data_IF_670086369701
#
_entry.id   IF_670086369701
#
_cell.length_a   1.000
_cell.length_b   1.000
_cell.length_c   1.000
_cell.angle_alpha   90.00
_cell.angle_beta   90.00
_cell.angle_gamma   90.00
#
_symmetry.space_group_name_H-M   'P 1'
#
loop_
_entity.id
_entity.type
_entity.pdbx_description
1 polymer ?
2 non-polymer ?
3 non-polymer ?
4 non-polymer ?
5 non-polymer ?
6 water ?
#
# COMPACT_ATOMS: atom_id res chain seq x y z
N UNK A 25 22.08 10.09 10.07
CA UNK A 25 22.60 10.68 8.85
C UNK A 25 22.10 9.89 7.66
N UNK A 26 22.08 8.57 7.83
CA UNK A 26 21.39 7.67 6.92
C UNK A 26 20.05 7.30 7.52
N UNK A 27 19.01 7.33 6.68
CA UNK A 27 17.67 6.86 7.04
C UNK A 27 17.37 5.63 6.21
N UNK A 28 17.20 4.48 6.86
CA UNK A 28 16.86 3.25 6.17
C UNK A 28 15.34 3.10 6.10
N UNK A 29 14.82 2.96 4.89
CA UNK A 29 13.39 2.95 4.60
C UNK A 29 13.01 1.59 4.01
N UNK A 30 12.16 0.85 4.72
CA UNK A 30 11.72 -0.44 4.25
C UNK A 30 10.52 -0.27 3.35
N UNK A 31 10.45 -1.10 2.31
CA UNK A 31 9.31 -1.05 1.40
C UNK A 31 9.10 -2.42 0.79
N UNK A 32 7.83 -2.74 0.54
CA UNK A 32 7.44 -3.96 -0.16
C UNK A 32 7.29 -3.60 -1.64
N UNK A 33 8.18 -4.11 -2.47
CA UNK A 33 8.31 -3.69 -3.86
C UNK A 33 7.41 -4.49 -4.80
N UNK A 34 6.25 -4.94 -4.35
CA UNK A 34 5.30 -5.63 -5.21
C UNK A 34 3.96 -4.90 -5.28
N UNK A 35 3.98 -3.57 -5.14
CA UNK A 35 2.76 -2.79 -5.08
C UNK A 35 2.83 -1.59 -6.03
N UNK A 36 2.97 -1.88 -7.32
CA UNK A 36 2.96 -0.82 -8.33
C UNK A 36 1.60 -0.15 -8.37
N UNK A 37 1.55 1.17 -8.64
CA UNK A 37 2.65 2.05 -9.02
C UNK A 37 3.27 2.81 -7.86
N UNK A 38 3.15 2.31 -6.63
CA UNK A 38 3.71 2.97 -5.47
C UNK A 38 5.12 2.48 -5.15
N UNK A 39 5.32 1.17 -5.14
CA UNK A 39 6.63 0.60 -4.84
C UNK A 39 6.79 -0.67 -5.67
N UNK A 40 7.76 -0.68 -6.57
CA UNK A 40 8.08 -1.87 -7.34
C UNK A 40 9.51 -1.72 -7.87
N UNK A 41 9.96 -2.73 -8.60
CA UNK A 41 11.29 -2.73 -9.19
C UNK A 41 11.20 -2.70 -10.71
N UNK A 42 12.13 -1.98 -11.34
CA UNK A 42 12.21 -2.01 -12.80
C UNK A 42 12.98 -3.25 -13.23
N UNK A 43 13.34 -3.32 -14.51
CA UNK A 43 13.92 -4.53 -15.08
C UNK A 43 15.32 -4.81 -14.55
N UNK A 44 16.03 -3.79 -14.07
CA UNK A 44 17.37 -3.98 -13.52
C UNK A 44 17.37 -3.91 -12.00
N UNK A 45 16.21 -3.99 -11.36
CA UNK A 45 16.13 -4.11 -9.92
C UNK A 45 16.12 -2.83 -9.14
N UNK A 46 16.02 -1.68 -9.78
CA UNK A 46 15.98 -0.44 -9.02
C UNK A 46 14.55 -0.16 -8.57
N UNK A 47 14.45 0.41 -7.38
CA UNK A 47 13.16 0.71 -6.77
C UNK A 47 12.50 1.86 -7.54
N UNK A 48 11.23 1.69 -7.90
CA UNK A 48 10.50 2.74 -8.61
C UNK A 48 9.08 2.84 -8.08
N UNK A 49 8.50 4.02 -8.21
CA UNK A 49 7.11 4.26 -7.92
C UNK A 49 6.93 5.52 -7.10
N UNK A 50 5.67 5.85 -6.85
CA UNK A 50 5.34 7.09 -6.16
C UNK A 50 5.85 7.09 -4.72
N UNK A 51 5.76 5.95 -4.02
CA UNK A 51 6.35 5.86 -2.69
C UNK A 51 7.84 6.16 -2.74
N UNK A 52 8.54 5.63 -3.74
CA UNK A 52 9.96 5.88 -3.86
C UNK A 52 10.22 7.35 -4.12
N UNK A 53 9.40 7.95 -4.99
CA UNK A 53 9.59 9.35 -5.33
C UNK A 53 9.35 10.23 -4.11
N UNK A 54 8.28 9.95 -3.36
CA UNK A 54 8.01 10.72 -2.15
C UNK A 54 9.13 10.55 -1.15
N UNK A 55 9.59 9.32 -0.94
CA UNK A 55 10.69 9.09 -0.02
C UNK A 55 11.94 9.84 -0.40
N UNK A 56 12.38 9.73 -1.66
CA UNK A 56 13.63 10.36 -2.07
C UNK A 56 13.53 11.88 -1.97
N UNK A 57 12.37 12.43 -2.35
CA UNK A 57 12.19 13.87 -2.31
C UNK A 57 12.18 14.38 -0.88
N UNK A 58 11.51 13.67 0.02
CA UNK A 58 11.53 14.07 1.42
C UNK A 58 12.95 14.02 1.98
N UNK A 59 13.67 12.91 1.74
CA UNK A 59 15.04 12.76 2.20
C UNK A 59 15.93 13.88 1.66
N UNK A 60 15.72 14.25 0.40
CA UNK A 60 16.45 15.36 -0.19
C UNK A 60 16.26 16.63 0.65
N UNK A 61 15.01 16.95 0.97
CA UNK A 61 14.73 18.16 1.73
C UNK A 61 15.17 18.03 3.18
N UNK A 62 15.14 16.82 3.75
CA UNK A 62 15.70 16.59 5.08
C UNK A 62 17.21 16.67 5.10
N UNK A 63 17.86 16.67 3.93
CA UNK A 63 19.31 16.66 3.83
C UNK A 63 19.90 15.41 4.50
N UNK A 64 19.25 14.28 4.28
CA UNK A 64 19.72 12.99 4.78
C UNK A 64 19.92 12.06 3.59
N UNK A 65 20.86 11.12 3.74
CA UNK A 65 20.95 10.02 2.79
C UNK A 65 19.92 8.98 3.17
N UNK A 66 19.39 8.28 2.17
CA UNK A 66 18.34 7.30 2.41
C UNK A 66 18.66 6.01 1.68
N UNK A 67 18.57 4.90 2.41
CA UNK A 67 18.81 3.55 1.91
C UNK A 67 17.47 2.84 1.84
N UNK A 68 17.12 2.32 0.67
CA UNK A 68 15.89 1.56 0.54
C UNK A 68 16.16 0.09 0.82
N UNK A 69 15.25 -0.53 1.56
CA UNK A 69 15.41 -1.91 2.01
C UNK A 69 14.14 -2.68 1.63
N UNK A 70 14.27 -3.59 0.69
CA UNK A 70 13.12 -4.41 0.29
C UNK A 70 12.75 -5.40 1.38
N UNK A 71 11.45 -5.55 1.61
CA UNK A 71 10.93 -6.42 2.66
C UNK A 71 9.56 -6.95 2.25
N UNK A 72 9.23 -8.16 2.69
CA UNK A 72 7.84 -8.57 2.64
C UNK A 72 7.02 -7.60 3.48
N UNK A 73 5.79 -7.33 3.05
CA UNK A 73 4.98 -6.35 3.76
C UNK A 73 4.84 -6.70 5.24
N UNK A 74 4.60 -7.98 5.56
CA UNK A 74 4.30 -8.33 6.94
C UNK A 74 5.52 -8.22 7.86
N UNK A 75 6.71 -8.08 7.30
CA UNK A 75 7.92 -7.90 8.10
C UNK A 75 8.27 -6.44 8.35
N UNK A 76 7.55 -5.50 7.75
CA UNK A 76 7.97 -4.10 7.82
C UNK A 76 7.91 -3.57 9.25
N UNK A 77 6.75 -3.66 9.89
CA UNK A 77 6.63 -3.16 11.25
C UNK A 77 7.53 -3.94 12.21
N UNK A 78 7.61 -5.29 12.16
CA UNK A 78 8.63 -5.95 12.99
C UNK A 78 10.05 -5.45 12.74
N UNK A 79 10.42 -5.20 11.48
CA UNK A 79 11.78 -4.73 11.19
C UNK A 79 12.00 -3.32 11.74
N UNK A 80 10.95 -2.49 11.70
CA UNK A 80 11.02 -1.14 12.24
C UNK A 80 11.23 -1.16 13.75
N UNK A 81 10.47 -2.01 14.46
CA UNK A 81 10.64 -2.10 15.91
C UNK A 81 12.01 -2.63 16.27
N UNK A 82 12.53 -3.58 15.50
CA UNK A 82 13.84 -4.15 15.77
C UNK A 82 14.99 -3.23 15.35
N UNK A 83 14.70 -2.07 14.80
CA UNK A 83 15.68 -1.09 14.33
C UNK A 83 16.46 -1.55 13.09
N UNK A 84 15.96 -2.55 12.37
CA UNK A 84 16.63 -2.93 11.13
C UNK A 84 16.32 -1.95 10.01
N UNK A 85 15.18 -1.26 10.09
CA UNK A 85 14.90 -0.09 9.27
C UNK A 85 14.50 1.05 10.21
N UNK A 86 14.44 2.25 9.65
CA UNK A 86 14.13 3.44 10.42
C UNK A 86 12.80 4.06 10.03
N UNK A 87 12.29 3.75 8.84
CA UNK A 87 11.05 4.28 8.33
C UNK A 87 10.42 3.21 7.44
N UNK A 88 9.09 3.24 7.32
CA UNK A 88 8.36 2.42 6.36
C UNK A 88 7.67 3.36 5.39
N UNK A 89 7.95 3.20 4.11
CA UNK A 89 7.14 3.83 3.08
C UNK A 89 6.73 2.70 2.14
N UNK A 90 5.49 2.24 2.28
CA UNK A 90 5.05 1.04 1.59
C UNK A 90 3.52 1.02 1.57
N UNK A 91 2.90 2.13 1.12
CA UNK A 91 1.45 2.29 1.17
C UNK A 91 0.87 1.83 2.51
N UNK A 92 1.50 2.27 3.61
CA UNK A 92 1.18 1.77 4.94
C UNK A 92 0.04 2.60 5.51
N UNK A 93 -1.17 2.02 5.52
CA UNK A 93 -2.33 2.80 5.92
C UNK A 93 -2.27 3.16 7.40
N UNK A 94 -2.72 4.37 7.71
CA UNK A 94 -2.69 4.89 9.07
C UNK A 94 -3.94 4.40 9.79
N UNK A 95 -3.78 3.43 10.69
CA UNK A 95 -4.93 2.85 11.34
C UNK A 95 -4.79 3.00 12.85
N UNK A 96 -5.93 2.95 13.54
CA UNK A 96 -5.94 3.01 14.99
C UNK A 96 -5.04 1.95 15.60
N UNK A 97 -5.18 0.70 15.15
CA UNK A 97 -4.39 -0.38 15.72
C UNK A 97 -2.89 -0.17 15.47
N UNK A 98 -2.52 0.28 14.27
CA UNK A 98 -1.11 0.47 14.01
C UNK A 98 -0.55 1.63 14.82
N UNK A 99 -1.38 2.60 15.17
CA UNK A 99 -0.91 3.72 15.98
C UNK A 99 -0.60 3.32 17.40
N UNK A 100 -1.11 2.18 17.86
CA UNK A 100 -0.75 1.72 19.19
C UNK A 100 0.68 1.20 19.24
N UNK A 101 1.24 0.88 18.08
CA UNK A 101 2.53 0.21 17.93
C UNK A 101 3.63 1.12 17.40
N UNK A 102 3.28 2.00 16.46
CA UNK A 102 4.26 2.82 15.76
C UNK A 102 3.65 4.21 15.61
N UNK A 103 4.46 5.14 15.13
CA UNK A 103 3.99 6.48 14.82
C UNK A 103 3.87 6.61 13.30
N UNK A 104 3.17 7.64 12.87
CA UNK A 104 3.02 7.90 11.45
C UNK A 104 3.33 9.36 11.16
N UNK A 105 3.94 9.61 10.00
CA UNK A 105 3.93 10.94 9.44
C UNK A 105 2.50 11.37 9.09
N UNK A 106 2.36 12.64 8.71
CA UNK A 106 1.16 13.13 8.06
C UNK A 106 0.87 12.31 6.80
N UNK A 107 -0.37 12.37 6.32
CA UNK A 107 -0.83 11.55 5.21
C UNK A 107 0.01 11.82 3.96
N UNK A 108 0.44 10.74 3.30
CA UNK A 108 1.11 10.81 2.00
C UNK A 108 0.11 10.77 0.84
N UNK A 109 -0.89 9.90 0.91
CA UNK A 109 -1.98 9.87 -0.06
C UNK A 109 -3.11 9.02 0.53
N UNK A 110 -4.27 9.08 -0.12
CA UNK A 110 -5.40 8.26 0.31
C UNK A 110 -5.30 6.88 -0.31
N UNK A 111 -5.95 5.92 0.35
CA UNK A 111 -5.86 4.53 -0.13
C UNK A 111 -7.15 3.83 0.25
N UNK A 112 -8.07 3.73 -0.71
CA UNK A 112 -9.26 2.91 -0.59
C UNK A 112 -8.96 1.49 -1.06
N UNK A 113 -9.74 0.55 -0.54
CA UNK A 113 -9.64 -0.85 -0.89
C UNK A 113 -10.77 -1.24 -1.84
N UNK A 114 -10.50 -2.17 -2.74
CA UNK A 114 -11.53 -2.59 -3.68
C UNK A 114 -11.24 -3.99 -4.20
N UNK A 115 -12.29 -4.76 -4.44
CA UNK A 115 -12.17 -6.11 -4.99
C UNK A 115 -11.94 -6.06 -6.50
N UNK A 116 -11.16 -7.03 -6.99
CA UNK A 116 -11.05 -7.27 -8.42
C UNK A 116 -11.39 -8.73 -8.69
N UNK A 117 -11.92 -9.00 -9.89
CA UNK A 117 -12.26 -10.34 -10.33
C UNK A 117 -12.27 -10.35 -11.86
N UNK A 118 -12.55 -11.51 -12.44
CA UNK A 118 -12.59 -11.63 -13.89
C UNK A 118 -13.67 -10.70 -14.46
N UNK A 119 -13.40 -10.19 -15.66
CA UNK A 119 -14.37 -9.32 -16.31
C UNK A 119 -15.69 -10.07 -16.50
N UNK A 120 -16.78 -9.37 -16.23
CA UNK A 120 -18.09 -9.97 -16.32
C UNK A 120 -18.48 -10.86 -15.16
N UNK A 121 -17.59 -11.02 -14.18
CA UNK A 121 -17.96 -11.78 -13.01
C UNK A 121 -19.06 -11.04 -12.24
N UNK A 122 -19.99 -11.77 -11.61
CA UNK A 122 -21.01 -11.14 -10.79
C UNK A 122 -20.58 -10.87 -9.35
N UNK A 123 -19.32 -11.15 -9.04
CA UNK A 123 -18.84 -11.12 -7.67
C UNK A 123 -19.02 -9.72 -7.08
N UNK A 124 -19.45 -9.67 -5.83
CA UNK A 124 -19.58 -8.46 -5.04
C UNK A 124 -18.77 -8.63 -3.77
N UNK A 125 -18.34 -7.52 -3.16
CA UNK A 125 -17.65 -7.62 -1.85
C UNK A 125 -18.61 -7.88 -0.71
N UNK A 126 -19.39 -8.96 -0.83
CA UNK A 126 -20.36 -9.34 0.18
C UNK A 126 -20.16 -10.79 0.58
N UNK A 127 -20.59 -11.11 1.80
CA UNK A 127 -20.48 -12.49 2.27
C UNK A 127 -21.30 -13.42 1.39
N UNK A 128 -22.55 -13.04 1.10
CA UNK A 128 -23.41 -13.86 0.27
C UNK A 128 -22.78 -14.17 -1.09
N UNK A 129 -22.03 -13.21 -1.64
CA UNK A 129 -21.45 -13.41 -2.96
C UNK A 129 -20.14 -14.19 -2.90
N UNK A 130 -19.37 -14.06 -1.83
CA UNK A 130 -18.05 -14.68 -1.74
C UNK A 130 -18.02 -16.00 -0.99
N UNK A 131 -19.13 -16.41 -0.38
CA UNK A 131 -19.08 -17.64 0.39
C UNK A 131 -18.67 -18.79 -0.52
N UNK A 132 -17.72 -19.61 -0.05
CA UNK A 132 -17.18 -20.67 -0.86
C UNK A 132 -16.15 -20.26 -1.89
N UNK A 133 -15.97 -18.96 -2.13
CA UNK A 133 -15.02 -18.50 -3.14
C UNK A 133 -13.64 -18.26 -2.53
N UNK A 134 -12.62 -18.26 -3.39
CA UNK A 134 -11.24 -18.07 -3.00
C UNK A 134 -10.86 -16.61 -3.22
N UNK A 135 -10.49 -15.94 -2.13
CA UNK A 135 -10.19 -14.50 -2.15
C UNK A 135 -8.78 -14.31 -1.64
N UNK A 136 -7.93 -13.68 -2.46
CA UNK A 136 -6.56 -13.39 -2.07
C UNK A 136 -6.40 -12.05 -1.36
N UNK A 137 -5.54 -12.04 -0.33
CA UNK A 137 -5.18 -10.83 0.40
C UNK A 137 -3.71 -10.93 0.77
N UNK A 138 -3.05 -9.76 0.89
CA UNK A 138 -1.66 -9.74 1.28
C UNK A 138 -1.52 -9.90 2.79
N UNK A 139 -0.68 -10.85 3.21
CA UNK A 139 -0.40 -11.04 4.63
C UNK A 139 0.05 -9.74 5.30
N UNK A 140 -0.49 -9.48 6.49
CA UNK A 140 -0.17 -8.27 7.24
C UNK A 140 -0.96 -7.02 6.85
N UNK A 141 -1.75 -7.07 5.79
CA UNK A 141 -2.40 -5.86 5.31
C UNK A 141 -3.73 -5.60 6.02
N UNK A 142 -4.23 -4.38 5.87
CA UNK A 142 -5.57 -4.08 6.33
C UNK A 142 -6.60 -4.94 5.62
N UNK A 143 -6.36 -5.25 4.34
CA UNK A 143 -7.30 -6.11 3.61
C UNK A 143 -7.37 -7.50 4.24
N UNK A 144 -6.23 -8.07 4.64
CA UNK A 144 -6.27 -9.35 5.31
C UNK A 144 -7.08 -9.29 6.59
N UNK A 145 -6.95 -8.19 7.35
CA UNK A 145 -7.70 -8.05 8.59
C UNK A 145 -9.20 -8.03 8.31
N UNK A 146 -9.63 -7.13 7.43
CA UNK A 146 -11.03 -7.04 7.04
C UNK A 146 -11.56 -8.39 6.55
N UNK A 147 -10.82 -9.01 5.62
CA UNK A 147 -11.28 -10.27 5.03
C UNK A 147 -11.33 -11.38 6.06
N UNK A 148 -10.33 -11.45 6.94
CA UNK A 148 -10.33 -12.49 7.96
C UNK A 148 -11.51 -12.33 8.89
N UNK A 149 -11.81 -11.10 9.28
CA UNK A 149 -12.86 -10.85 10.26
C UNK A 149 -14.24 -11.05 9.66
N UNK A 150 -14.47 -10.53 8.46
CA UNK A 150 -15.82 -10.51 7.90
C UNK A 150 -16.12 -11.69 7.00
N UNK A 151 -15.10 -12.32 6.43
CA UNK A 151 -15.29 -13.29 5.37
C UNK A 151 -14.75 -14.66 5.75
N UNK A 152 -13.48 -14.73 6.17
CA UNK A 152 -12.89 -16.03 6.53
C UNK A 152 -13.68 -16.70 7.64
N UNK A 153 -14.05 -15.94 8.68
CA UNK A 153 -14.81 -16.52 9.79
C UNK A 153 -16.08 -17.18 9.29
N UNK A 154 -16.65 -16.68 8.20
CA UNK A 154 -18.00 -17.02 7.79
C UNK A 154 -18.05 -17.98 6.60
N UNK A 155 -16.91 -18.54 6.19
CA UNK A 155 -16.89 -19.58 5.17
C UNK A 155 -16.23 -19.19 3.86
N UNK A 156 -15.86 -17.92 3.68
CA UNK A 156 -15.07 -17.54 2.52
C UNK A 156 -13.67 -18.07 2.67
N UNK A 157 -13.16 -18.73 1.63
CA UNK A 157 -11.77 -19.19 1.64
C UNK A 157 -10.84 -18.00 1.37
N UNK A 158 -10.46 -17.30 2.42
CA UNK A 158 -9.54 -16.17 2.32
C UNK A 158 -8.12 -16.75 2.28
N UNK A 159 -7.39 -16.47 1.22
CA UNK A 159 -6.02 -16.94 1.05
C UNK A 159 -5.08 -15.76 1.25
N UNK A 160 -4.11 -15.91 2.16
CA UNK A 160 -3.19 -14.85 2.54
C UNK A 160 -1.84 -15.08 1.87
N UNK A 161 -1.34 -14.06 1.18
CA UNK A 161 -0.16 -14.19 0.33
C UNK A 161 0.98 -13.32 0.83
N UNK A 162 2.21 -13.84 0.71
CA UNK A 162 3.38 -13.08 1.16
C UNK A 162 3.49 -11.74 0.45
N UNK A 163 3.09 -11.66 -0.82
CA UNK A 163 3.19 -10.40 -1.54
C UNK A 163 2.07 -10.34 -2.58
N UNK A 164 1.94 -9.16 -3.21
CA UNK A 164 0.82 -8.92 -4.12
C UNK A 164 1.04 -9.52 -5.50
N UNK A 165 2.29 -9.70 -5.92
CA UNK A 165 2.53 -10.34 -7.21
C UNK A 165 2.00 -11.78 -7.22
N UNK A 166 2.18 -12.50 -6.11
CA UNK A 166 1.63 -13.85 -6.03
C UNK A 166 0.11 -13.85 -6.17
N UNK A 167 -0.54 -12.83 -5.65
CA UNK A 167 -2.00 -12.71 -5.76
C UNK A 167 -2.42 -12.53 -7.22
N UNK A 168 -1.81 -11.55 -7.91
CA UNK A 168 -2.15 -11.34 -9.31
C UNK A 168 -1.91 -12.60 -10.13
N UNK A 169 -0.78 -13.27 -9.88
CA UNK A 169 -0.46 -14.49 -10.62
C UNK A 169 -1.51 -15.58 -10.37
N UNK A 170 -1.89 -15.76 -9.11
CA UNK A 170 -2.85 -16.82 -8.81
C UNK A 170 -4.26 -16.44 -9.29
N UNK A 171 -4.55 -15.15 -9.39
CA UNK A 171 -5.82 -14.72 -9.96
C UNK A 171 -5.87 -15.03 -11.45
N UNK A 172 -4.82 -14.64 -12.19
CA UNK A 172 -4.82 -14.91 -13.62
C UNK A 172 -4.74 -16.40 -13.90
N UNK A 173 -4.15 -17.18 -13.00
CA UNK A 173 -4.13 -18.62 -13.15
C UNK A 173 -5.50 -19.24 -12.90
N UNK A 174 -6.47 -18.46 -12.44
CA UNK A 174 -7.76 -19.02 -12.11
C UNK A 174 -7.78 -19.77 -10.80
N UNK A 175 -6.77 -19.59 -9.96
CA UNK A 175 -6.77 -20.18 -8.62
C UNK A 175 -7.51 -19.32 -7.61
N UNK A 176 -7.66 -18.04 -7.89
CA UNK A 176 -8.44 -17.13 -7.06
C UNK A 176 -9.68 -16.69 -7.83
N UNK A 177 -10.79 -16.55 -7.13
CA UNK A 177 -11.96 -15.94 -7.75
C UNK A 177 -11.88 -14.42 -7.72
N UNK A 178 -11.18 -13.86 -6.73
CA UNK A 178 -11.13 -12.43 -6.52
C UNK A 178 -9.96 -12.11 -5.60
N UNK A 179 -9.65 -10.82 -5.49
CA UNK A 179 -8.56 -10.36 -4.64
C UNK A 179 -8.90 -8.99 -4.11
N UNK A 180 -8.53 -8.74 -2.85
CA UNK A 180 -8.79 -7.46 -2.20
C UNK A 180 -7.47 -6.78 -1.88
N UNK A 181 -7.33 -5.52 -2.30
CA UNK A 181 -6.10 -4.75 -2.15
C UNK A 181 -6.45 -3.28 -2.32
N UNK A 182 -5.43 -2.42 -2.22
CA UNK A 182 -5.64 -1.00 -2.45
C UNK A 182 -6.12 -0.76 -3.88
N UNK A 183 -7.10 0.14 -4.01
CA UNK A 183 -7.77 0.35 -5.29
C UNK A 183 -6.84 0.91 -6.35
N UNK A 184 -6.03 1.92 -5.99
CA UNK A 184 -5.12 2.51 -6.98
C UNK A 184 -4.07 1.51 -7.40
N UNK A 185 -3.56 0.72 -6.45
CA UNK A 185 -2.57 -0.30 -6.79
C UNK A 185 -3.14 -1.32 -7.78
N UNK A 186 -4.37 -1.79 -7.52
CA UNK A 186 -4.99 -2.73 -8.47
C UNK A 186 -5.21 -2.09 -9.83
N UNK A 187 -5.67 -0.84 -9.86
CA UNK A 187 -5.98 -0.19 -11.12
C UNK A 187 -4.73 0.04 -11.95
N UNK A 188 -3.75 0.77 -11.38
CA UNK A 188 -2.58 1.16 -12.16
C UNK A 188 -1.57 0.05 -12.29
N UNK A 189 -1.48 -0.82 -11.28
CA UNK A 189 -0.47 -1.86 -11.32
C UNK A 189 -0.91 -3.16 -11.96
N UNK A 190 -2.19 -3.29 -12.28
CA UNK A 190 -2.69 -4.56 -12.80
C UNK A 190 -3.79 -4.37 -13.83
N UNK A 191 -4.89 -3.72 -13.46
CA UNK A 191 -6.04 -3.65 -14.37
C UNK A 191 -5.69 -2.95 -15.67
N UNK A 192 -4.92 -1.87 -15.60
CA UNK A 192 -4.54 -1.11 -16.78
C UNK A 192 -3.31 -1.67 -17.48
N UNK A 193 -2.75 -2.76 -16.99
CA UNK A 193 -1.61 -3.42 -17.61
C UNK A 193 -2.09 -4.60 -18.43
N UNK A 194 -1.26 -5.10 -19.36
CA UNK A 194 -1.69 -6.25 -20.16
C UNK A 194 -2.08 -7.47 -19.33
N UNK A 195 -1.44 -7.68 -18.19
CA UNK A 195 -1.75 -8.86 -17.39
C UNK A 195 -3.20 -8.85 -16.91
N UNK A 196 -3.73 -7.67 -16.59
CA UNK A 196 -5.06 -7.56 -16.02
C UNK A 196 -6.13 -7.09 -16.99
N UNK A 197 -5.91 -7.31 -18.29
CA UNK A 197 -6.85 -6.81 -19.28
C UNK A 197 -8.20 -7.51 -19.21
N UNK A 198 -8.24 -8.76 -18.73
CA UNK A 198 -9.49 -9.50 -18.63
C UNK A 198 -10.07 -9.47 -17.21
N UNK A 199 -9.64 -8.53 -16.38
CA UNK A 199 -10.11 -8.41 -15.01
C UNK A 199 -10.65 -7.01 -14.77
N UNK A 200 -11.49 -6.88 -13.75
CA UNK A 200 -12.15 -5.62 -13.46
C UNK A 200 -12.43 -5.52 -11.98
N UNK A 201 -12.70 -4.30 -11.53
CA UNK A 201 -13.18 -4.11 -10.16
C UNK A 201 -14.54 -4.79 -10.03
N UNK A 202 -14.72 -5.52 -8.93
CA UNK A 202 -15.99 -6.17 -8.61
C UNK A 202 -16.64 -5.36 -7.49
N UNK A 203 -17.61 -4.52 -7.86
CA UNK A 203 -18.26 -3.64 -6.92
C UNK A 203 -17.44 -2.40 -6.60
N UNK A 204 -18.04 -1.47 -5.84
CA UNK A 204 -17.37 -0.21 -5.51
C UNK A 204 -16.32 -0.42 -4.42
N UNK A 205 -15.66 0.67 -4.05
CA UNK A 205 -14.70 0.61 -2.96
C UNK A 205 -15.37 0.07 -1.70
N UNK A 206 -14.62 -0.74 -0.96
CA UNK A 206 -15.05 -1.21 0.35
C UNK A 206 -14.74 -0.11 1.37
N UNK A 207 -15.77 0.51 1.90
CA UNK A 207 -15.62 1.67 2.79
C UNK A 207 -15.80 1.21 4.22
N UNK A 208 -14.70 1.15 4.97
CA UNK A 208 -14.71 0.75 6.38
C UNK A 208 -13.55 1.48 7.05
N UNK A 209 -13.86 2.63 7.65
CA UNK A 209 -12.82 3.49 8.19
C UNK A 209 -12.02 2.78 9.28
N UNK A 210 -12.70 1.99 10.10
CA UNK A 210 -12.03 1.22 11.15
C UNK A 210 -10.90 0.38 10.59
N UNK A 211 -11.18 -0.37 9.51
CA UNK A 211 -10.19 -1.34 9.03
C UNK A 211 -9.12 -0.70 8.16
N UNK A 212 -9.48 0.25 7.31
CA UNK A 212 -8.59 0.68 6.25
C UNK A 212 -7.89 2.00 6.56
N UNK A 213 -8.18 2.64 7.69
CA UNK A 213 -7.40 3.77 8.14
C UNK A 213 -7.64 5.05 7.34
N UNK A 214 -6.79 6.04 7.59
CA UNK A 214 -6.97 7.38 7.04
C UNK A 214 -5.81 7.72 6.11
N UNK A 215 -5.73 7.01 5.00
CA UNK A 215 -4.64 7.23 4.07
C UNK A 215 -3.40 6.51 4.55
N UNK A 216 -2.32 6.68 3.80
CA UNK A 216 -1.04 6.06 4.11
C UNK A 216 -0.06 7.11 4.63
N UNK A 217 0.96 6.64 5.31
CA UNK A 217 1.94 7.55 5.88
C UNK A 217 3.26 6.84 6.07
N UNK A 218 4.28 7.63 6.41
CA UNK A 218 5.56 7.05 6.77
C UNK A 218 5.42 6.41 8.14
N UNK A 219 5.73 5.12 8.23
CA UNK A 219 5.74 4.45 9.54
C UNK A 219 7.08 4.64 10.24
N UNK A 220 7.03 5.01 11.53
CA UNK A 220 8.19 5.41 12.32
C UNK A 220 8.08 4.86 13.73
N UNK A 221 9.23 4.68 14.38
CA UNK A 221 9.21 4.30 15.79
C UNK A 221 8.56 5.42 16.60
N UNK A 222 7.76 5.05 17.62
CA UNK A 222 7.01 6.05 18.38
C UNK A 222 7.93 7.07 19.03
N UNK A 223 9.12 6.66 19.47
CA UNK A 223 10.02 7.61 20.12
C UNK A 223 10.78 8.49 19.14
N UNK A 224 10.68 8.25 17.83
CA UNK A 224 11.45 8.99 16.84
C UNK A 224 10.73 10.28 16.48
N UNK A 225 10.59 11.13 17.50
CA UNK A 225 9.91 12.43 17.35
C UNK A 225 10.60 13.29 16.32
N UNK A 226 11.93 13.38 16.42
CA UNK A 226 12.70 14.23 15.50
C UNK A 226 12.55 13.77 14.07
N UNK A 227 12.61 12.45 13.83
CA UNK A 227 12.49 11.92 12.49
C UNK A 227 11.11 12.23 11.92
N UNK A 228 10.06 11.99 12.71
CA UNK A 228 8.69 12.29 12.28
C UNK A 228 8.53 13.77 11.96
N UNK A 229 9.09 14.65 12.79
CA UNK A 229 8.99 16.09 12.53
C UNK A 229 9.70 16.47 11.23
N UNK A 230 10.84 15.84 10.96
CA UNK A 230 11.58 16.11 9.73
C UNK A 230 10.79 15.64 8.50
N UNK A 231 10.27 14.41 8.55
CA UNK A 231 9.45 13.93 7.44
C UNK A 231 8.24 14.83 7.24
N UNK A 232 7.58 15.24 8.32
CA UNK A 232 6.38 16.06 8.21
C UNK A 232 6.69 17.41 7.56
N UNK A 233 7.85 17.98 7.88
CA UNK A 233 8.18 19.30 7.38
C UNK A 233 8.54 19.25 5.89
N UNK A 234 9.32 18.23 5.49
CA UNK A 234 9.61 18.04 4.06
C UNK A 234 8.34 17.75 3.27
N UNK A 235 7.39 17.01 3.86
CA UNK A 235 6.17 16.68 3.14
C UNK A 235 5.30 17.91 2.94
N UNK A 236 5.17 18.74 3.98
CA UNK A 236 4.45 20.00 3.82
C UNK A 236 5.15 20.87 2.78
N UNK A 237 6.48 20.86 2.79
CA UNK A 237 7.22 21.74 1.90
C UNK A 237 7.09 21.33 0.45
N UNK A 238 7.14 20.03 0.15
CA UNK A 238 7.01 19.57 -1.23
C UNK A 238 5.57 19.57 -1.69
N UNK A 239 4.61 19.48 -0.77
CA UNK A 239 3.22 19.70 -1.18
C UNK A 239 2.98 21.18 -1.47
N UNK A 240 3.62 22.07 -0.72
CA UNK A 240 3.33 23.50 -0.84
C UNK A 240 3.85 24.08 -2.16
N UNK A 241 5.04 23.66 -2.58
CA UNK A 241 5.65 24.25 -3.78
C UNK A 241 5.19 23.55 -5.06
N UNK A 242 4.27 22.60 -4.97
CA UNK A 242 3.77 21.93 -6.15
C UNK A 242 4.54 20.70 -6.58
N UNK A 243 5.58 20.31 -5.83
CA UNK A 243 6.36 19.12 -6.21
C UNK A 243 5.56 17.84 -6.08
N UNK A 244 4.72 17.76 -5.04
CA UNK A 244 3.83 16.61 -4.90
C UNK A 244 3.05 16.37 -6.19
N UNK A 245 2.35 17.41 -6.68
CA UNK A 245 1.50 17.26 -7.85
C UNK A 245 2.32 16.91 -9.09
N UNK A 246 3.49 17.52 -9.24
CA UNK A 246 4.35 17.19 -10.36
C UNK A 246 4.68 15.70 -10.37
N UNK A 247 5.08 15.18 -9.22
CA UNK A 247 5.42 13.76 -9.13
C UNK A 247 4.19 12.88 -9.28
N UNK A 248 3.05 13.30 -8.70
CA UNK A 248 1.84 12.49 -8.77
C UNK A 248 1.33 12.36 -10.21
N UNK A 249 1.45 13.42 -11.00
CA UNK A 249 0.94 13.36 -12.37
C UNK A 249 1.75 12.39 -13.23
N UNK A 250 2.95 12.00 -12.80
CA UNK A 250 3.67 10.95 -13.52
C UNK A 250 2.88 9.65 -13.52
N UNK A 251 2.11 9.39 -12.46
CA UNK A 251 1.38 8.14 -12.29
C UNK A 251 -0.13 8.26 -12.41
N UNK A 252 -0.73 9.41 -12.06
CA UNK A 252 -2.16 9.49 -11.80
C UNK A 252 -2.78 10.66 -12.55
N UNK A 253 -3.92 10.41 -13.20
CA UNK A 253 -4.74 11.49 -13.75
C UNK A 253 -5.90 11.84 -12.82
N UNK A 254 -5.69 11.74 -11.50
CA UNK A 254 -6.71 11.99 -10.50
C UNK A 254 -6.05 12.41 -9.21
N UNK A 255 -6.86 12.89 -8.27
CA UNK A 255 -6.37 13.36 -6.97
C UNK A 255 -6.15 12.16 -6.06
N UNK A 256 -4.93 11.63 -6.08
CA UNK A 256 -4.56 10.52 -5.20
C UNK A 256 -4.44 10.95 -3.74
N UNK A 257 -4.21 12.24 -3.47
CA UNK A 257 -4.04 12.65 -2.08
C UNK A 257 -5.33 12.55 -1.28
N UNK A 258 -6.47 12.78 -1.93
CA UNK A 258 -7.73 12.78 -1.21
C UNK A 258 -8.01 14.13 -0.55
N UNK A 259 -8.70 14.08 0.58
CA UNK A 259 -9.17 15.29 1.24
C UNK A 259 -8.10 15.98 2.07
X LIG B 1 -0.39 9.51 -16.77
X LIG B 1 -0.83 8.18 -16.48
X LIG B 1 -1.27 10.51 -16.03
X LIG B 1 -0.88 11.84 -16.38
X LIG C 1 5.70 1.25 -13.14
X LIG C 1 4.87 0.31 -13.84
X LIG C 1 4.95 1.77 -11.92
X LIG C 1 5.85 2.48 -11.08
X LIG D 1 2.63 19.65 9.54
X LIG D 1 2.63 18.62 10.55
X LIG D 1 3.65 20.72 9.90
X LIG D 1 4.97 20.16 9.89
X LIG E 1 -11.31 3.78 4.82
X LIG E 1 -12.39 3.05 4.21
X LIG E 1 -10.35 4.30 3.75
X LIG E 1 -9.74 5.52 4.20
X LIG F 1 9.32 -8.78 -2.24
X LIG F 1 8.04 -8.71 -1.60
X LIG F 1 10.21 -7.69 -1.64
X LIG F 1 9.42 -6.52 -1.40
X LIG G 1 13.75 -8.41 6.72
X LIG G 1 12.53 -7.82 6.29
X LIG G 1 14.90 -7.56 6.21
X LIG G 1 14.53 -7.06 4.93
X LIG H 1 -4.46 -5.03 10.91
X LIG H 1 -3.84 -5.90 11.86
X LIG H 1 -3.49 -4.77 9.76
X LIG H 1 -2.24 -4.35 10.31
X LIG I 1 -0.03 12.17 12.70
X LIG I 1 -0.56 10.94 13.20
X LIG I 1 -0.53 12.34 11.26
X LIG I 1 -0.69 11.05 10.66
X LIG J 1 2.96 8.45 19.06
X LIG J 1 2.67 7.25 18.37
X LIG J 1 4.43 8.78 18.88
X LIG J 1 4.64 10.17 19.16
X LIG K 1 -4.01 -17.94 5.68
X LIG K 1 -2.81 -18.56 6.16
X LIG K 1 -4.51 -18.67 4.45
X LIG K 1 -3.57 -18.50 3.39
X LIG L 1 2.20 -11.12 -11.93
X LIG L 1 3.16 -10.12 -11.55
X LIG L 1 1.36 -10.60 -13.09
X LIG L 1 0.45 -11.62 -13.50
X LIG M 1 -3.78 7.15 -15.76
X LIG M 1 -2.59 6.65 -16.39
X LIG M 1 -3.50 7.36 -14.29
X LIG M 1 -4.72 7.46 -13.52
X LIG N 1 -20.06 -8.92 4.64
X LIG N 1 -21.09 -9.13 3.67
X LIG N 1 -19.42 -7.56 4.41
X LIG N 1 -18.71 -7.56 3.17
X LIG O 1 -8.99 0.53 -14.78
X LIG O 1 -9.28 1.25 -13.58
X LIG O 1 -10.27 -0.08 -15.31
X LIG O 1 -9.95 -1.25 -16.08
X LIG P 1 8.13 23.57 -8.22
X LIG P 1 9.49 23.44 -7.77
X LIG P 1 7.63 22.23 -8.75
X LIG P 1 8.06 22.06 -10.10
X LIG Q 1 -4.30 18.04 -2.64
X LIG Q 1 -3.29 18.43 -1.70
X LIG Q 1 -3.63 17.88 -3.99
X LIG Q 1 -2.29 17.43 -3.77
X LIG R 1 8.53 -13.55 -1.30
X LIG R 1 7.86 -12.36 -0.90
X LIG R 1 9.53 -13.97 -0.23
X LIG R 1 10.11 -15.23 -0.58
X LIG S 1 12.71 12.34 -6.33
X LIG S 1 13.34 13.44 -5.64
X LIG S 1 12.07 12.86 -7.61
X LIG S 1 11.71 11.75 -8.45
X LIG T 1 -5.94 -20.31 -3.85
X LIG T 1 -6.84 -21.16 -4.50
X LIG T 1 -4.72 -21.12 -3.39
X LIG T 1 -4.09 -21.67 -4.52
X LIG T 1 -2.88 -22.29 -4.21
X LIG T 1 -1.78 -21.25 -4.02
X LIG T 1 -1.07 -21.04 -5.22
X LIG U 1 -2.72 -0.15 2.38
X LIG U 1 -2.59 -1.51 2.81
X LIG U 1 -2.16 -1.65 4.24
X LIG U 1 -1.70 -0.76 4.76
X LIG U 1 -1.62 -2.32 1.93
X LIG U 1 -0.18 -1.85 1.91
X LIG U 1 0.71 -2.64 0.94
X LIG U 1 0.30 -3.63 0.42
X LIG U 1 1.90 -2.22 0.74
X LIG U 1 -2.32 -2.62 4.85
X LIG V 1 -8.63 8.12 -3.47
X LIG V 1 -7.96 9.23 -3.98
X LIG V 1 -7.59 7.00 -3.33
X LIG V 1 -6.38 7.34 -3.93
X LIG V 1 -8.26 5.77 -3.98
X LIG V 1 -8.02 4.68 -3.16
X LIG W 1 2.64 -6.19 9.98
X LIG W 1 1.91 -7.38 10.02
X LIG W 1 2.04 -5.34 8.86
X LIG W 1 0.78 -4.85 9.20
X LIG W 1 3.06 -4.21 8.60
X LIG W 1 4.35 -4.80 8.69
#
# INVERSE_FOLDING_TARGET
>A
MGSSHHHHHHSSGLVPRGSHMALPQTVRIGTDTTYAPFSSKDAKGEFIGFDIDLGNEMCKRMQVKCTWVASDFDALIPSLKAKKIDAIISSLSITDKRQQEIAFSDKLYAADSRLIAAKGSPIQPTLESLKGKHVGVKQGSTQEAYANDNWRTKGVDVVAYANQDLIYSDLTAGRLDAALQDEVAASEGFLKQPAGKEYAFAGPSVKDKKYFGDGTGVGLRKDDTELKAAFDKALTELRQDGTYDKMAKKYFDFNVYGD
>B hetero
1 EDO C1 O1 C2 O2
>C hetero
1 EDO C1 O1 C2 O2
>D hetero
1 EDO C1 O1 C2 O2
>E hetero
1 EDO C1 O1 C2 O2
>F hetero
1 EDO C1 O1 C2 O2
>G hetero
1 EDO C1 O1 C2 O2
>H hetero
1 EDO C1 O1 C2 O2
>I hetero
1 EDO C1 O1 C2 O2
>J hetero
1 EDO C1 O1 C2 O2
>K hetero
1 EDO C1 O1 C2 O2
>L hetero
1 EDO C1 O1 C2 O2
>M hetero
1 EDO C1 O1 C2 O2
>N hetero
1 EDO C1 O1 C2 O2
>O hetero
1 EDO C1 O1 C2 O2
>P hetero
1 EDO C1 O1 C2 O2
>Q hetero
1 EDO C1 O1 C2 O2
>R hetero
1 EDO C1 O1 C2 O2
>S hetero
1 EDO C1 O1 C2 O2
>T hetero
1 PEG C1 O1 C2 O2 C3 C4 O4
>U hetero
1 GLN N CA C O CB CG CD OE1 NE2 OXT
>V hetero
1 GOL C1 O1 C2 O2 C3 O3
>W hetero
1 GOL C1 O1 C2 O2 C3 O3
#
